data_IF_605530797123
#
_entry.id   IF_605530797123
#
_cell.length_a   1.000
_cell.length_b   1.000
_cell.length_c   1.000
_cell.angle_alpha   90.00
_cell.angle_beta   90.00
_cell.angle_gamma   90.00
#
_symmetry.space_group_name_H-M   'P 1'
#
loop_
_entity.id
_entity.type
_entity.pdbx_description
1 polymer ?
#
# COMPACT_ATOMS: atom_id res chain seq x y z
N UNK A 1 -9.84 -25.31 5.07
CA UNK A 1 -9.53 -24.04 4.52
C UNK A 1 -8.46 -24.13 3.67
N UNK A 2 -7.99 -25.38 2.73
CA UNK A 2 -6.52 -24.79 1.98
C UNK A 2 -6.53 -23.35 0.75
N UNK A 3 -5.49 -23.16 1.13
CA UNK A 3 -5.03 -21.65 0.60
C UNK A 3 -3.50 -22.09 -0.55
N UNK A 4 -4.04 -21.43 -1.35
CA UNK A 4 -2.75 -21.54 -2.19
C UNK A 4 -1.40 -20.24 -2.72
N UNK A 5 -2.18 -19.32 -1.53
CA UNK A 5 -1.79 -17.96 -2.04
C UNK A 5 -1.33 -17.63 -0.86
N UNK A 6 -0.23 -17.88 -0.30
CA UNK A 6 -0.32 -17.64 1.59
C UNK A 6 1.34 -17.24 1.35
N UNK A 7 2.04 -17.99 0.39
CA UNK A 7 3.66 -17.69 0.26
C UNK A 7 3.60 -16.83 -0.77
N UNK A 8 3.10 -16.02 -1.46
CA UNK A 8 2.42 -14.96 -1.93
C UNK A 8 2.57 -13.72 -1.32
N UNK A 9 1.49 -14.32 -0.28
CA UNK A 9 0.92 -12.29 0.27
C UNK A 9 2.12 -12.56 1.44
N UNK A 10 2.86 -13.46 1.89
CA UNK A 10 4.32 -13.32 2.44
C UNK A 10 5.15 -12.35 1.99
N UNK A 11 5.95 -13.16 1.19
CA UNK A 11 6.25 -12.35 -0.30
C UNK A 11 6.72 -10.89 -0.63
N UNK A 12 4.91 -10.38 -0.67
CA UNK A 12 4.48 -9.17 -0.60
C UNK A 12 4.80 -8.44 0.15
N UNK A 13 4.29 -8.87 1.51
CA UNK A 13 5.12 -8.43 2.84
C UNK A 13 6.20 -8.15 2.81
N UNK A 14 7.42 -9.32 2.97
CA UNK A 14 8.57 -9.30 2.44
C UNK A 14 9.30 -8.01 2.03
N UNK A 15 8.56 -7.64 1.11
CA UNK A 15 9.07 -6.96 0.08
C UNK A 15 9.13 -5.30 0.61
N UNK A 16 8.07 -4.93 1.41
CA UNK A 16 8.08 -3.84 1.92
C UNK A 16 8.44 -3.45 3.71
N UNK A 17 9.56 -4.69 4.02
CA UNK A 17 10.21 -5.15 5.26
C UNK A 17 11.77 -4.47 5.60
N UNK A 18 11.68 -3.60 4.72
CA UNK A 18 13.41 -3.35 5.08
C UNK A 18 13.34 -2.52 6.71
N UNK A 19 15.03 -2.34 7.27
CA UNK A 19 14.90 -2.10 8.61
C UNK A 19 14.21 -0.67 8.99
N UNK A 20 13.85 0.36 8.31
CA UNK A 20 13.50 1.31 8.57
C UNK A 20 11.70 1.36 8.00
N UNK A 21 11.91 0.19 7.55
CA UNK A 21 10.20 0.47 6.83
C UNK A 21 8.91 -0.01 7.95
N UNK A 22 8.01 0.57 8.25
CA UNK A 22 6.83 0.35 9.14
C UNK A 22 6.75 -0.80 9.65
N UNK A 23 6.44 -2.46 8.59
CA UNK A 23 6.23 -3.92 9.20
C UNK A 23 7.35 -3.94 10.33
N UNK A 24 8.73 -3.74 9.81
CA UNK A 24 9.93 -3.99 10.65
C UNK A 24 9.29 -3.71 12.36
N UNK A 25 8.77 -2.71 12.47
CA UNK A 25 8.29 -2.15 13.61
C UNK A 25 7.94 -3.44 14.48
N UNK A 26 7.09 -4.69 14.14
CA UNK A 26 7.02 -5.97 14.47
C UNK A 26 8.14 -6.43 15.38
N UNK A 27 9.44 -6.60 14.92
CA UNK A 27 10.44 -7.64 14.66
C UNK A 27 10.93 -7.00 15.88
N UNK A 28 11.18 -5.42 16.33
CA UNK A 28 11.49 -4.81 17.63
C UNK A 28 11.17 -4.97 18.74
N UNK A 29 9.85 -5.00 18.53
CA UNK A 29 9.03 -4.85 19.74
C UNK A 29 9.18 -6.75 20.13
N UNK A 30 8.66 -7.31 18.73
CA UNK A 30 8.73 -8.61 19.49
C UNK A 30 9.86 -9.21 19.98
N UNK A 31 10.93 -8.66 19.43
CA UNK A 31 12.89 -9.20 19.80
C UNK A 31 12.75 -8.59 21.57
N UNK A 32 12.34 -7.34 21.78
CA UNK A 32 12.91 -6.56 22.91
C UNK A 32 12.23 -7.49 23.81
N UNK A 33 10.81 -7.58 23.43
CA UNK A 33 9.66 -8.62 25.22
C UNK A 33 10.41 -9.74 25.12
N UNK A 34 10.67 -10.55 24.13
CA UNK A 34 10.76 -11.85 24.13
C UNK A 34 12.43 -11.91 24.80
N UNK A 35 13.06 -11.26 24.60
CA UNK A 35 15.29 -10.74 24.99
C UNK A 35 15.05 -10.62 26.27
N UNK A 36 14.23 -9.34 26.89
CA UNK A 36 14.34 -8.63 28.12
C UNK A 36 13.80 -9.95 29.22
N UNK A 37 14.70 -9.83 30.10
CA UNK A 37 14.36 -10.39 31.46
C UNK A 37 13.17 -10.20 32.43
N UNK A 38 13.81 -8.69 32.62
CA UNK A 38 13.12 -7.77 33.89
C UNK A 38 12.40 -6.80 32.62
N UNK A 39 11.46 -6.41 32.51
CA UNK A 39 11.06 -5.51 31.81
C UNK A 39 10.48 -3.96 32.95
N UNK A 40 10.63 -4.32 34.46
CA UNK A 40 10.68 -3.08 35.23
C UNK A 40 11.74 -2.89 35.43
N UNK A 41 12.62 -3.59 34.94
CA UNK A 41 14.25 -2.61 35.28
C UNK A 41 14.46 -1.30 34.45
N UNK A 42 13.54 -1.34 33.41
CA UNK A 42 13.53 0.24 32.44
C UNK A 42 12.17 0.02 31.73
N UNK A 43 11.19 0.59 32.81
CA UNK A 43 9.79 0.58 32.47
C UNK A 43 9.58 1.53 31.39
N UNK A 44 9.76 2.72 31.46
CA UNK A 44 10.25 3.77 30.33
C UNK A 44 10.31 3.56 29.26
N UNK A 45 11.07 2.44 29.11
CA UNK A 45 11.91 2.10 27.64
C UNK A 45 10.53 0.91 27.45
N UNK A 46 10.30 0.34 28.39
CA UNK A 46 9.51 -0.96 28.26
C UNK A 46 8.08 -0.39 27.30
N UNK A 47 7.62 0.86 27.80
CA UNK A 47 6.32 1.51 27.80
C UNK A 47 7.03 1.71 26.35
N UNK A 48 7.64 2.63 26.14
CA UNK A 48 8.20 3.55 24.61
C UNK A 48 8.36 2.45 23.53
N UNK A 49 8.92 1.35 23.86
CA UNK A 49 8.89 0.13 22.42
C UNK A 49 7.42 -0.17 22.19
N UNK A 50 6.65 -0.59 22.96
CA UNK A 50 5.22 -0.87 22.79
C UNK A 50 4.60 0.50 22.63
N UNK A 51 4.52 1.60 22.65
CA UNK A 51 4.01 2.45 22.63
C UNK A 51 4.47 2.71 20.72
N UNK A 52 5.49 2.82 20.71
CA UNK A 52 6.17 2.90 19.36
C UNK A 52 5.63 2.16 18.35
N UNK A 53 5.42 0.90 18.61
CA UNK A 53 4.67 -0.31 18.25
C UNK A 53 3.42 0.12 17.71
N UNK A 54 2.47 0.37 18.80
CA UNK A 54 1.25 0.48 18.68
C UNK A 54 1.27 2.18 17.59
N UNK A 55 1.94 3.00 17.91
CA UNK A 55 1.87 4.54 16.81
C UNK A 55 2.24 3.78 15.07
N UNK A 56 3.58 3.06 15.22
CA UNK A 56 3.54 2.88 13.66
C UNK A 56 2.60 1.81 13.01
N UNK A 57 1.53 0.99 13.63
CA UNK A 57 0.70 0.73 13.73
C UNK A 57 -1.15 1.36 13.71
N UNK A 58 -1.04 3.14 13.71
CA UNK A 58 -1.63 3.56 13.74
C UNK A 58 -2.65 3.75 14.95
N UNK A 59 -2.06 3.33 15.73
CA UNK A 59 -3.23 3.36 16.91
C UNK A 59 -3.28 4.40 18.25
N UNK A 60 -2.15 5.61 17.43
CA UNK A 60 -2.30 6.80 18.70
C UNK A 60 -2.73 7.88 17.68
N UNK A 61 -3.56 7.61 15.83
CA UNK A 61 -4.25 8.75 15.52
C UNK A 61 -5.30 9.15 16.03
N UNK A 62 -5.38 10.01 15.17
CA UNK A 62 -7.08 11.21 16.12
C UNK A 62 -8.27 10.57 15.50
N UNK A 63 -8.47 9.90 16.79
CA UNK A 63 -9.92 9.33 17.10
C UNK A 63 -9.79 7.72 17.63
N UNK A 64 -8.66 7.96 17.97
CA UNK A 64 -8.23 6.65 19.45
C UNK A 64 -8.96 7.41 20.90
N UNK A 65 -8.96 6.83 21.44
CA UNK A 65 -8.76 6.82 23.16
C UNK A 65 -7.28 7.35 23.58
N UNK A 66 -6.23 6.59 23.25
CA UNK A 66 -4.64 6.13 23.39
C UNK A 66 -3.98 7.36 22.76
N UNK A 67 -4.81 8.40 21.96
CA UNK A 67 -4.19 9.85 21.57
C UNK A 67 -4.21 10.45 22.51
N UNK A 68 -4.71 10.40 23.81
CA UNK A 68 -5.31 11.45 25.00
C UNK A 68 -4.64 10.72 25.91
N UNK A 69 -3.54 10.05 25.79
CA UNK A 69 -2.79 9.14 26.93
C UNK A 69 -1.11 9.43 26.80
N UNK A 70 -0.27 9.26 27.52
CA UNK A 70 0.84 9.17 27.98
C UNK A 70 1.33 8.56 27.60
N UNK A 71 2.45 7.65 27.38
CA UNK A 71 3.24 6.48 27.16
C UNK A 71 2.96 5.90 28.98
N UNK A 72 2.97 6.63 29.87
CA UNK A 72 2.95 6.12 31.41
C UNK A 72 1.46 5.46 31.39
N UNK A 73 0.13 5.41 30.52
CA UNK A 73 -0.84 4.68 30.37
C UNK A 73 -0.36 3.57 29.71
N UNK A 74 0.28 3.02 29.49
CA UNK A 74 0.75 1.71 29.09
C UNK A 74 1.41 1.29 30.82
N UNK A 75 1.95 1.87 31.44
CA UNK A 75 2.85 1.07 32.57
C UNK A 75 1.68 -0.40 32.90
N UNK A 76 0.63 -0.33 33.54
CA UNK A 76 -0.01 -1.40 34.00
C UNK A 76 0.05 -2.97 33.26
N UNK A 77 0.10 -2.47 31.67
CA UNK A 77 0.19 -3.53 30.86
C UNK A 77 1.23 -3.73 30.99
N UNK A 78 2.57 -3.46 31.39
CA UNK A 78 3.86 -3.90 31.30
C UNK A 78 4.41 -4.38 32.69
N UNK A 79 3.51 -3.76 33.40
CA UNK A 79 3.71 -4.24 35.00
C UNK A 79 3.12 -5.79 34.66
N UNK A 80 1.58 -6.21 34.33
CA UNK A 80 1.66 -7.50 33.88
C UNK A 80 1.89 -8.15 33.12
N UNK A 81 2.88 -7.86 32.17
CA UNK A 81 3.46 -8.59 31.15
C UNK A 81 4.28 -8.93 31.71
N UNK A 82 5.11 -8.11 32.52
CA UNK A 82 6.70 -8.55 33.69
C UNK A 82 5.98 -10.18 34.51
N UNK A 83 5.08 -9.88 34.93
CA UNK A 83 4.47 -11.41 35.99
C UNK A 83 4.73 -12.49 35.20
N UNK A 84 4.45 -12.27 33.78
CA UNK A 84 4.15 -13.48 33.11
C UNK A 84 5.42 -14.50 33.19
N UNK A 85 4.98 -16.05 33.25
CA UNK A 85 6.44 -16.81 32.79
C UNK A 85 6.95 -16.79 31.16
N UNK A 86 8.30 -16.79 31.15
CA UNK A 86 8.44 -16.97 29.99
C UNK A 86 8.08 -17.80 28.67
N UNK A 87 7.32 -18.83 29.56
CA UNK A 87 6.90 -20.19 28.67
C UNK A 87 5.59 -19.41 27.88
N UNK A 88 4.83 -18.30 28.16
CA UNK A 88 4.01 -18.05 27.24
C UNK A 88 4.14 -17.22 25.87
N UNK A 89 5.82 -16.91 25.84
CA UNK A 89 6.37 -16.91 24.42
C UNK A 89 6.41 -18.05 23.32
N UNK A 90 6.45 -19.14 24.18
CA UNK A 90 6.70 -20.92 24.00
C UNK A 90 5.16 -21.13 22.93
N UNK A 91 4.14 -20.38 23.47
CA UNK A 91 2.76 -20.21 22.93
C UNK A 91 2.66 -20.12 21.39
N UNK A 92 2.04 -20.88 20.12
CA UNK A 92 1.82 -20.65 18.82
C UNK A 92 0.36 -21.33 18.69
N UNK A 93 0.11 -20.73 17.61
CA UNK A 93 -1.18 -21.49 17.03
C UNK A 93 -1.66 -22.75 16.96
N UNK A 94 -0.34 -23.39 16.95
CA UNK A 94 0.03 -24.96 16.81
C UNK A 94 -0.61 -25.62 18.07
N UNK A 95 -0.11 -25.15 19.06
CA UNK A 95 -0.25 -25.51 21.02
C UNK A 95 -1.66 -24.43 21.28
N UNK A 96 -2.59 -23.49 20.39
CA UNK A 96 -3.68 -23.30 21.24
C UNK A 96 -4.59 -24.60 22.17
N UNK A 97 -4.78 -25.61 21.48
CA UNK A 97 -5.68 -26.61 22.34
C UNK A 97 -5.12 -26.93 23.66
N UNK A 98 -4.11 -26.30 24.10
CA UNK A 98 -3.74 -26.46 25.36
C UNK A 98 -3.68 -25.77 26.10
N UNK A 99 -3.85 -24.44 25.24
CA UNK A 99 -3.10 -22.94 26.12
C UNK A 99 -4.98 -22.23 26.29
N UNK A 100 -5.77 -22.88 25.52
CA UNK A 100 -6.94 -21.55 25.12
C UNK A 100 -7.14 -20.56 26.06
N UNK A 101 -7.54 -21.12 27.84
CA UNK A 101 -7.69 -20.54 28.95
C UNK A 101 -6.43 -19.79 29.41
N UNK A 102 -5.02 -20.17 28.73
CA UNK A 102 -4.26 -19.07 29.30
C UNK A 102 -4.20 -17.60 28.41
N UNK A 103 -4.61 -18.43 26.59
CA UNK A 103 -4.42 -17.07 25.94
C UNK A 103 -5.69 -16.24 26.54
N UNK A 104 -6.83 -16.68 26.89
CA UNK A 104 -8.05 -15.75 26.84
C UNK A 104 -7.73 -14.93 28.17
N UNK A 105 -7.27 -15.48 29.13
CA UNK A 105 -6.66 -14.93 30.73
C UNK A 105 -5.71 -13.32 30.42
N UNK A 106 -4.97 -14.10 29.25
CA UNK A 106 -3.54 -13.11 28.91
C UNK A 106 -4.80 -11.76 28.26
N UNK A 107 -5.63 -11.93 27.39
CA UNK A 107 -6.20 -10.74 26.40
C UNK A 107 -6.82 -10.13 27.69
N UNK A 108 -7.79 -10.62 28.14
CA UNK A 108 -8.58 -10.16 29.67
C UNK A 108 -7.94 -9.42 30.51
N UNK A 109 -6.35 -9.67 30.94
CA UNK A 109 -6.07 -8.58 31.96
C UNK A 109 -5.11 -7.15 31.16
N UNK A 110 -4.53 -7.64 30.10
CA UNK A 110 -4.06 -6.77 29.42
C UNK A 110 -5.28 -5.62 28.88
N UNK A 111 -6.32 -6.05 28.39
CA UNK A 111 -7.81 -5.47 27.88
C UNK A 111 -8.09 -4.41 28.78
N UNK A 112 -8.50 -5.34 30.49
CA UNK A 112 -8.86 -4.65 31.40
C UNK A 112 -7.75 -3.46 32.19
N UNK A 113 -6.34 -3.53 32.05
CA UNK A 113 -5.35 -2.16 32.03
C UNK A 113 -5.05 -1.44 31.16
N UNK A 114 -5.17 -2.20 29.98
CA UNK A 114 -5.05 -0.89 28.68
C UNK A 114 -6.17 -0.04 28.26
N UNK A 115 -7.22 -0.35 28.48
CA UNK A 115 -8.61 0.03 28.10
C UNK A 115 -9.45 0.45 29.51
N UNK A 116 -9.65 1.81 29.09
CA UNK A 116 -10.84 2.16 30.75
C UNK A 116 -12.04 1.94 30.51
N UNK A 117 -12.80 1.85 31.59
CA UNK A 117 -14.22 1.38 31.92
C UNK A 117 -14.96 2.17 30.54
N UNK A 118 -15.94 1.33 29.70
CA UNK A 118 -16.76 1.39 29.27
C UNK A 118 -16.39 1.33 27.45
N UNK A 119 -14.93 1.36 27.01
CA UNK A 119 -14.28 1.03 25.84
C UNK A 119 -14.19 -0.32 26.00
N UNK A 120 -14.19 0.00 24.22
CA UNK A 120 -14.13 -1.41 23.23
C UNK A 120 -13.19 -1.19 22.68
N UNK A 121 -11.31 -2.06 22.16
CA UNK A 121 -10.79 -1.88 21.18
C UNK A 121 -10.46 -3.35 20.88
N UNK A 122 -10.65 -4.09 20.23
CA UNK A 122 -10.56 -5.48 20.10
C UNK A 122 -8.97 -5.47 19.35
N UNK A 123 -8.84 -4.43 18.10
CA UNK A 123 -7.70 -4.39 17.49
C UNK A 123 -6.48 -3.42 18.16
N UNK A 124 -6.78 -2.65 19.09
CA UNK A 124 -5.52 -2.36 20.12
C UNK A 124 -5.02 -3.37 20.87
N UNK A 125 -5.84 -4.10 21.83
CA UNK A 125 -5.23 -5.68 22.45
C UNK A 125 -5.12 -6.33 21.84
N UNK A 126 -5.18 -7.07 20.73
CA UNK A 126 -4.74 -8.28 19.53
C UNK A 126 -3.69 -7.37 19.27
N UNK A 127 -2.71 -6.55 19.14
CA UNK A 127 -2.01 -5.59 18.62
C UNK A 127 -0.88 -5.78 19.67
N UNK A 128 -1.08 -5.68 20.67
CA UNK A 128 -0.40 -5.63 22.01
C UNK A 128 -0.18 -7.59 22.10
N UNK A 129 -1.30 -8.15 22.12
CA UNK A 129 -0.89 -10.09 21.91
C UNK A 129 0.09 -9.75 20.54
N UNK A 130 0.05 -9.69 19.71
CA UNK A 130 0.90 -9.70 18.42
C UNK A 130 2.28 -9.66 18.46
N UNK A 131 2.72 -8.04 19.24
CA UNK A 131 3.37 -7.32 19.02
C UNK A 131 4.88 -7.78 20.72
N UNK A 132 3.88 -8.35 21.66
CA UNK A 132 4.72 -8.58 22.86
C UNK A 132 4.87 -9.80 22.86
N UNK A 133 3.95 -10.85 22.36
CA UNK A 133 4.02 -12.32 22.34
C UNK A 133 4.01 -13.09 20.92
N UNK A 134 3.79 -12.44 19.88
CA UNK A 134 3.55 -13.12 18.57
C UNK A 134 2.36 -14.15 18.54
N UNK A 135 2.12 -14.81 19.45
CA UNK A 135 1.10 -15.70 19.33
C UNK A 135 0.00 -16.00 18.98
N UNK A 136 -0.95 -14.56 18.42
CA UNK A 136 -2.12 -14.47 18.45
C UNK A 136 -2.40 -13.51 17.12
N UNK A 137 -2.73 -12.98 15.84
CA UNK A 137 -2.67 -12.26 15.00
C UNK A 137 -3.53 -11.04 15.48
N UNK A 138 -3.04 -9.91 14.94
CA UNK A 138 -4.02 -8.28 15.04
C UNK A 138 -5.09 -8.69 14.38
N UNK A 139 -6.41 -8.45 14.78
CA UNK A 139 -7.41 -8.19 14.63
C UNK A 139 -7.79 -6.87 13.92
N UNK A 140 -7.37 -6.43 13.04
CA UNK A 140 -7.70 -4.96 12.41
C UNK A 140 -8.29 -5.51 11.18
N UNK A 141 -8.87 -4.23 10.44
CA UNK A 141 -9.75 -4.27 9.47
C UNK A 141 -9.19 -4.91 8.31
N UNK A 142 -8.07 -5.02 8.06
CA UNK A 142 -7.61 -6.04 6.72
C UNK A 142 -7.79 -7.56 7.04
N UNK A 143 -7.18 -7.87 8.26
CA UNK A 143 -7.05 -9.10 8.62
C UNK A 143 -8.36 -9.31 8.79
N UNK A 144 -9.71 -8.21 9.16
CA UNK A 144 -11.22 -9.21 9.32
C UNK A 144 -11.80 -9.14 8.01
N UNK A 145 -11.57 -7.95 7.33
CA UNK A 145 -11.73 -8.49 5.69
C UNK A 145 -11.36 -9.32 5.12
N UNK A 146 -9.95 -10.18 5.45
CA UNK A 146 -9.71 -10.78 4.68
C UNK A 146 -10.05 -12.46 5.29
N UNK A 147 -10.20 -12.69 6.60
CA UNK A 147 -11.16 -14.25 6.94
C UNK A 147 -12.31 -13.81 6.95
N UNK A 148 -13.05 -12.61 6.73
CA UNK A 148 -14.42 -12.36 6.39
C UNK A 148 -14.95 -13.49 4.98
N UNK A 149 -13.80 -13.21 3.76
CA UNK A 149 -13.68 -13.33 2.79
C UNK A 149 -13.90 -14.75 2.51
N UNK A 150 -12.65 -15.30 3.18
CA UNK A 150 -12.20 -16.45 3.18
C UNK A 150 -13.44 -17.48 3.43
N UNK A 151 -13.67 -17.14 4.68
CA UNK A 151 -15.26 -17.72 5.18
C UNK A 151 -16.41 -17.68 4.63
N UNK A 152 -16.48 -16.91 3.44
CA UNK A 152 -17.38 -16.77 3.15
C UNK A 152 -18.82 -15.83 4.06
N UNK A 153 -17.62 -15.19 4.60
CA UNK A 153 -18.43 -14.24 5.47
C UNK A 153 -19.09 -14.66 6.71
N UNK A 154 -19.14 -16.35 6.81
CA UNK A 154 -19.39 -17.34 8.43
C UNK A 154 -18.41 -16.59 9.67
N UNK A 155 -17.29 -16.23 9.15
CA UNK A 155 -16.36 -15.61 10.44
C UNK A 155 -15.77 -14.60 9.91
N UNK A 156 -15.44 -13.63 11.22
CA UNK A 156 -15.08 -12.49 11.02
C UNK A 156 -14.55 -11.57 12.05
N UNK A 157 -13.93 -12.38 13.11
CA UNK A 157 -13.01 -11.64 13.98
C UNK A 157 -13.26 -10.74 14.55
N UNK A 158 -14.86 -10.62 15.28
CA UNK A 158 -15.38 -8.98 15.51
C UNK A 158 -15.16 -9.44 17.61
N UNK A 159 -14.60 -10.88 17.48
CA UNK A 159 -14.46 -10.77 19.04
C UNK A 159 -13.12 -11.77 19.43
N UNK A 160 -12.88 -11.26 20.02
CA UNK A 160 -11.61 -12.31 20.87
C UNK A 160 -12.24 -13.12 22.28
N UNK A 161 -12.33 -14.68 21.57
CA UNK A 161 -13.09 -15.49 22.38
C UNK A 161 -12.50 -17.14 21.97
N UNK A 162 -13.05 -18.17 22.49
CA UNK A 162 -12.29 -19.71 22.10
C UNK A 162 -12.83 -20.11 20.65
N UNK A 163 -13.72 -19.31 20.04
CA UNK A 163 -14.00 -20.03 18.71
C UNK A 163 -13.31 -18.73 17.65
N UNK A 164 -13.16 -18.34 18.03
CA UNK A 164 -11.85 -16.89 17.23
C UNK A 164 -10.68 -17.96 17.06
N UNK A 165 -10.29 -18.46 18.32
CA UNK A 165 -8.66 -19.15 18.32
C UNK A 165 -8.88 -20.25 17.92
N UNK A 166 -10.22 -21.05 18.29
CA UNK A 166 -10.20 -22.38 17.00
C UNK A 166 -10.50 -21.95 15.91
N UNK A 167 -10.90 -21.12 15.51
CA UNK A 167 -10.77 -20.70 14.04
C UNK A 167 -9.67 -20.66 13.13
N UNK A 168 -8.34 -20.05 14.26
CA UNK A 168 -6.96 -19.96 13.88
C UNK A 168 -6.15 -21.26 13.79
N UNK A 169 -6.50 -22.01 14.86
CA UNK A 169 -6.23 -23.68 14.57
C UNK A 169 -6.44 -23.84 14.00
N UNK A 170 -7.75 -23.76 13.42
CA UNK A 170 -8.61 -25.09 12.23
C UNK A 170 -7.68 -24.70 10.77
N UNK A 171 -7.56 -23.11 10.70
CA UNK A 171 -6.69 -22.58 9.65
C UNK A 171 -5.64 -22.85 8.91
N UNK A 172 -4.68 -23.11 10.42
CA UNK A 172 -3.38 -23.59 10.86
C UNK A 172 -3.26 -25.01 10.11
N UNK A 173 -3.88 -26.06 10.96
CA UNK A 173 -3.64 -26.97 10.49
C UNK A 173 -4.38 -27.28 8.77
N UNK A 174 -4.95 -27.14 8.36
CA UNK A 174 -5.52 -26.91 6.62
C UNK A 174 -4.27 -25.96 6.10
N UNK A 175 -3.49 -25.74 6.39
CA UNK A 175 -2.24 -24.73 5.86
C UNK A 175 -1.12 -25.20 6.46
N UNK A 176 -0.86 -26.47 7.35
CA UNK A 176 0.60 -26.24 8.18
C UNK A 176 1.79 -26.42 7.66
N UNK A 177 1.77 -27.05 6.51
CA UNK A 177 2.80 -27.16 5.90
C UNK A 177 3.60 -25.87 5.06
N UNK A 178 2.53 -25.46 4.36
CA UNK A 178 3.16 -24.13 4.10
C UNK A 178 3.40 -22.79 5.48
N UNK A 179 2.46 -23.09 6.62
CA UNK A 179 2.78 -22.27 7.38
C UNK A 179 4.20 -22.46 8.11
N UNK A 180 4.68 -23.59 8.47
CA UNK A 180 5.48 -23.72 9.15
C UNK A 180 6.94 -24.01 8.32
N UNK A 181 6.69 -24.17 6.83
CA UNK A 181 8.21 -23.52 6.32
C UNK A 181 8.23 -22.19 6.54
N UNK A 182 7.33 -21.36 6.30
CA UNK A 182 7.21 -19.70 5.89
C UNK A 182 7.53 -19.34 7.22
N UNK A 183 7.22 -19.72 8.70
CA UNK A 183 7.96 -19.71 9.93
C UNK A 183 8.81 -19.64 10.13
N UNK A 184 9.16 -20.93 9.13
CA UNK A 184 11.13 -21.31 9.75
C UNK A 184 12.00 -20.76 8.94
N UNK A 185 11.41 -19.95 7.61
CA UNK A 185 12.30 -19.28 6.77
C UNK A 185 12.68 -17.79 7.07
N UNK A 186 11.74 -17.40 7.89
CA UNK A 186 11.38 -15.74 8.28
C UNK A 186 11.64 -15.92 9.40
N UNK A 187 12.79 -14.48 9.34
CA UNK A 187 13.56 -14.47 10.87
C UNK A 187 12.92 -12.65 11.07
N UNK A 188 13.03 -12.44 12.13
CA UNK A 188 13.24 -11.31 12.47
C UNK A 188 14.55 -10.45 12.28
N UNK A 189 14.22 -8.84 12.13
CA UNK A 189 15.66 -8.18 12.18
C UNK A 189 16.11 -7.34 13.13
N UNK A 190 17.70 -7.24 13.57
CA UNK A 190 18.39 -6.53 14.63
C UNK A 190 17.88 -5.21 14.77
N UNK A 191 17.53 -4.78 15.45
CA UNK A 191 17.75 -2.99 15.34
C UNK A 191 19.04 -2.33 15.06
N UNK A 192 20.07 -3.12 15.99
CA UNK A 192 21.48 -2.25 15.91
C UNK A 192 22.43 -2.29 14.60
N UNK A 193 22.12 -3.64 13.74
CA UNK A 193 22.77 -4.56 12.55
C UNK A 193 21.88 -3.05 11.15
N UNK A 194 19.81 -4.26 11.26
CA UNK A 194 19.88 -4.13 10.44
C UNK A 194 19.31 -5.46 9.78
N UNK A 195 20.10 -6.49 10.47
CA UNK A 195 20.26 -7.51 9.91
C UNK A 195 19.45 -8.76 10.06
N UNK A 196 19.32 -10.10 9.80
CA UNK A 196 18.31 -11.02 10.53
C UNK A 196 18.72 -11.64 11.77
N UNK A 197 18.12 -11.77 12.62
CA UNK A 197 18.36 -12.15 13.93
C UNK A 197 18.57 -14.20 13.67
N UNK A 198 18.37 -14.56 14.97
CA UNK A 198 18.10 -16.00 14.89
C UNK A 198 16.89 -16.51 15.17
N UNK A 199 15.80 -15.21 15.60
CA UNK A 199 14.86 -15.24 16.47
C UNK A 199 13.74 -15.60 14.71
N UNK A 200 12.69 -16.76 14.59
CA UNK A 200 11.63 -17.23 13.75
C UNK A 200 10.36 -16.27 13.88
N UNK A 201 9.94 -15.98 12.94
CA UNK A 201 8.25 -15.44 13.26
C UNK A 201 7.58 -16.77 13.47
N UNK A 202 6.34 -16.34 14.73
CA UNK A 202 5.46 -17.32 15.02
C UNK A 202 4.89 -17.58 13.89
N UNK A 203 4.06 -18.94 14.07
CA UNK A 203 3.29 -19.41 12.72
C UNK A 203 1.77 -18.36 12.79
N UNK A 204 1.63 -18.03 14.06
CA UNK A 204 0.43 -16.83 14.24
C UNK A 204 0.79 -15.55 13.98
N UNK A 205 2.45 -14.83 13.74
CA UNK A 205 2.54 -14.00 12.60
C UNK A 205 2.62 -14.40 11.57
N UNK A 206 2.98 -15.48 10.91
CA UNK A 206 2.66 -15.60 9.22
C UNK A 206 1.35 -15.40 9.08
N UNK A 207 0.43 -16.33 10.04
CA UNK A 207 -1.10 -16.12 9.68
C UNK A 207 -1.43 -14.15 9.71
N UNK A 208 -0.88 -13.89 10.55
CA UNK A 208 -1.06 -12.12 10.68
C UNK A 208 -0.88 -11.53 9.46
N UNK A 209 0.45 -12.04 8.69
CA UNK A 209 1.19 -11.18 7.45
C UNK A 209 0.09 -11.70 6.05
N UNK A 210 -0.46 -13.08 6.07
CA UNK A 210 -1.63 -13.19 5.23
C UNK A 210 -2.68 -12.42 5.50
N UNK A 211 -3.51 -12.74 6.38
CA UNK A 211 -4.71 -11.65 6.83
C UNK A 211 -4.67 -10.37 6.28
N UNK A 212 -3.85 -10.03 7.09
CA UNK A 212 -3.37 -8.15 6.59
C UNK A 212 -2.95 -7.92 4.82
N UNK A 213 -1.71 -8.20 4.53
CA UNK A 213 -1.73 -8.34 2.99
C UNK A 213 -2.89 -8.71 1.81
N UNK A 214 -3.95 -9.88 1.99
CA UNK A 214 -4.46 -10.69 1.13
C UNK A 214 -5.92 -8.92 1.58
N UNK A 215 -5.87 -8.37 2.62
CA UNK A 215 -6.79 -7.43 3.25
C UNK A 215 -6.75 -6.14 2.49
N UNK A 216 -5.40 -6.07 2.41
CA UNK A 216 -5.04 -4.62 1.67
C UNK A 216 -5.57 -4.20 0.22
N UNK A 217 -6.10 -3.14 0.14
CA UNK A 217 -7.25 -2.61 -1.16
C UNK A 217 -5.78 -2.65 -1.97
N UNK A 218 -5.92 -3.26 -3.54
CA UNK A 218 -5.00 -3.32 -4.43
C UNK A 218 -4.07 -1.88 -5.09
N UNK A 219 -3.11 -2.31 -4.98
CA UNK A 219 -2.21 -0.99 -5.44
C UNK A 219 -2.58 -0.63 -6.54
N UNK A 220 -3.27 0.38 -6.85
CA UNK A 220 -3.79 0.73 -8.12
C UNK A 220 -2.01 1.90 -8.34
N UNK A 221 -2.01 1.56 -10.04
CA UNK A 221 -0.77 1.80 -10.65
C UNK A 221 -1.31 3.58 -11.52
N UNK A 222 -1.06 4.35 -11.28
CA UNK A 222 -1.60 5.51 -11.98
C UNK A 222 -1.52 5.53 -13.40
N UNK A 223 -2.58 5.67 -14.19
CA UNK A 223 -2.21 5.68 -15.46
C UNK A 223 -2.15 6.87 -16.35
N UNK A 224 -3.23 7.94 -15.98
CA UNK A 224 -3.00 9.37 -16.15
C UNK A 224 -3.78 10.12 -15.34
N UNK A 225 -3.20 11.27 -15.40
CA UNK A 225 -3.41 12.44 -14.54
C UNK A 225 -3.25 13.68 -15.15
N UNK A 226 -4.67 14.38 -14.39
CA UNK A 226 -4.60 16.10 -15.26
C UNK A 226 -4.75 16.80 -13.41
N UNK A 227 -3.79 17.20 -13.03
CA UNK A 227 -4.01 18.05 -11.64
C UNK A 227 -4.33 19.43 -11.94
N UNK A 228 -3.85 20.14 -10.55
CA UNK A 228 -4.38 21.63 -10.46
C UNK A 228 -4.14 22.12 -9.03
N UNK A 229 -4.49 23.53 -9.13
CA UNK A 229 -4.09 23.88 -7.56
C UNK A 229 -5.62 23.72 -6.99
N UNK A 230 -6.61 23.76 -7.75
CA UNK A 230 -7.80 22.68 -6.82
C UNK A 230 -8.48 21.65 -6.95
N UNK A 231 -7.71 20.79 -7.21
CA UNK A 231 -8.44 19.58 -7.67
C UNK A 231 -7.47 18.22 -8.66
N UNK A 232 -7.51 17.45 -8.69
CA UNK A 232 -6.93 16.36 -9.76
C UNK A 232 -8.18 15.48 -10.47
N UNK A 233 -7.65 15.12 -11.43
CA UNK A 233 -8.39 13.49 -12.44
C UNK A 233 -7.81 12.65 -12.88
N UNK A 234 -7.86 11.37 -11.93
CA UNK A 234 -7.23 10.76 -12.05
C UNK A 234 -7.83 9.26 -13.04
N UNK A 235 -7.10 8.19 -13.66
CA UNK A 235 -6.96 7.36 -13.76
C UNK A 235 -6.43 6.44 -13.61
N UNK A 236 -6.29 5.43 -12.80
CA UNK A 236 -5.71 4.14 -11.71
C UNK A 236 -5.93 3.29 -12.65
N UNK A 237 -5.04 2.12 -12.88
CA UNK A 237 -5.25 0.93 -13.83
C UNK A 237 -5.32 0.08 -12.04
N UNK A 238 -5.93 -1.01 -11.89
CA UNK A 238 -5.73 -2.09 -10.91
C UNK A 238 -5.43 -3.47 -11.44
N UNK A 239 -4.57 -4.22 -11.65
CA UNK A 239 -4.55 -5.52 -11.86
C UNK A 239 -5.18 -6.49 -10.70
N UNK A 240 -6.34 -7.60 -11.50
CA UNK A 240 -7.37 -8.23 -10.51
C UNK A 240 -6.86 -9.99 -11.09
N UNK A 241 -7.05 -10.65 -10.37
CA UNK A 241 -6.97 -12.23 -11.04
C UNK A 241 -8.09 -12.29 -12.15
N UNK A 242 -9.19 -11.67 -12.22
CA UNK A 242 -10.17 -10.95 -12.97
C UNK A 242 -9.82 -10.55 -14.46
N UNK A 243 -9.20 -10.19 -14.26
CA UNK A 243 -7.98 -9.20 -15.46
C UNK A 243 -7.96 -7.47 -15.04
N UNK A 244 -7.78 -6.81 -15.89
CA UNK A 244 -7.46 -5.54 -15.66
C UNK A 244 -9.05 -4.20 -15.72
N UNK A 245 -9.12 -3.44 -14.33
CA UNK A 245 -9.82 -2.92 -14.21
C UNK A 245 -8.95 -0.88 -14.12
N UNK A 246 -10.06 -0.16 -14.59
CA UNK A 246 -9.57 1.05 -14.67
C UNK A 246 -10.63 2.41 -13.67
N UNK A 247 -10.16 2.97 -12.80
CA UNK A 247 -10.84 3.43 -11.46
C UNK A 247 -10.19 5.00 -12.13
N UNK A 248 -11.24 5.85 -12.49
CA UNK A 248 -11.69 7.18 -12.60
C UNK A 248 -11.71 7.63 -11.09
N UNK A 249 -11.20 8.44 -10.71
CA UNK A 249 -11.44 9.53 -9.14
C UNK A 249 -11.11 11.17 -10.03
N UNK A 250 -12.19 12.12 -9.81
CA UNK A 250 -12.46 13.36 -10.20
C UNK A 250 -12.51 14.20 -8.48
N UNK A 251 -11.61 14.53 -8.10
CA UNK A 251 -11.72 15.69 -6.98
C UNK A 251 -11.44 16.92 -7.50
N UNK A 252 -12.35 17.65 -7.48
CA UNK A 252 -11.88 19.30 -7.25
C UNK A 252 -12.89 19.51 -5.80
N UNK A 253 -11.70 20.79 -4.96
CA UNK A 253 -11.78 21.26 -3.99
C UNK A 253 -12.26 22.59 -4.34
N UNK A 254 -13.36 22.99 -4.09
CA UNK A 254 -14.14 24.67 -4.11
C UNK A 254 -13.63 25.42 -2.17
N UNK A 255 -12.82 25.79 -2.40
CA UNK A 255 -13.06 26.62 -0.87
C UNK A 255 -13.87 27.56 -0.84
N UNK A 256 -14.59 27.82 -1.65
CA UNK A 256 -15.77 29.36 -1.47
C UNK A 256 -16.95 28.73 -1.67
N UNK A 257 -17.47 27.61 -0.13
CA UNK A 257 -18.41 26.86 -0.24
C UNK A 257 -19.82 27.57 -0.77
N UNK A 258 -19.78 27.36 -2.81
CA UNK A 258 -20.18 27.62 -3.81
C UNK A 258 -21.10 26.16 -4.25
N UNK A 259 -20.70 25.02 -3.55
CA UNK A 259 -21.20 23.38 -3.71
C UNK A 259 -20.65 23.28 -5.28
N UNK A 260 -19.08 23.74 -5.74
CA UNK A 260 -18.91 23.46 -6.73
C UNK A 260 -18.47 21.80 -6.92
N UNK A 261 -17.86 21.72 -5.41
CA UNK A 261 -17.28 20.28 -5.04
C UNK A 261 -17.73 19.51 -6.09
N UNK A 262 -16.38 18.75 -7.04
CA UNK A 262 -17.11 17.56 -7.82
C UNK A 262 -16.09 16.24 -6.96
N UNK A 263 -16.61 15.32 -6.86
CA UNK A 263 -16.05 14.10 -6.30
C UNK A 263 -16.92 12.78 -6.79
N UNK A 264 -16.47 12.35 -8.10
CA UNK A 264 -16.48 10.69 -8.41
C UNK A 264 -15.68 10.39 -9.16
N UNK A 265 -16.40 9.17 -8.44
CA UNK A 265 -15.77 8.31 -8.27
C UNK A 265 -16.64 6.48 -9.48
N UNK A 266 -15.38 6.35 -10.50
CA UNK A 266 -16.31 5.09 -11.66
C UNK A 266 -14.98 3.60 -11.62
N UNK A 267 -15.68 2.83 -11.82
CA UNK A 267 -14.68 1.47 -12.33
C UNK A 267 -15.16 1.29 -13.49
N UNK A 268 -14.07 0.66 -14.52
CA UNK A 268 -14.66 0.61 -15.89
C UNK A 268 -13.38 -0.98 -16.05
N UNK A 269 -13.87 -1.10 -17.51
CA UNK A 269 -13.38 -2.63 -18.09
C UNK A 269 -11.90 -2.00 -18.89
N UNK A 270 -12.00 -0.78 -19.64
CA UNK A 270 -10.63 -0.40 -20.37
C UNK A 270 -10.41 0.91 -20.30
N UNK A 271 -9.03 1.20 -20.25
CA UNK A 271 -8.99 2.85 -20.16
C UNK A 271 -10.11 3.78 -20.61
N UNK A 272 -10.20 3.47 -22.03
CA UNK A 272 -10.72 4.72 -22.90
C UNK A 272 -12.27 4.74 -22.26
N UNK A 273 -12.85 4.00 -21.46
CA UNK A 273 -14.06 4.41 -21.07
C UNK A 273 -14.39 5.76 -20.12
N UNK A 274 -13.13 5.62 -19.35
CA UNK A 274 -12.92 6.82 -18.21
C UNK A 274 -12.26 7.95 -19.02
N UNK A 275 -11.67 7.65 -19.77
CA UNK A 275 -10.91 8.89 -20.56
C UNK A 275 -11.66 9.90 -21.41
N UNK A 276 -13.48 8.82 -22.15
CA UNK A 276 -13.78 9.27 -22.53
C UNK A 276 -14.66 10.30 -21.76
N UNK A 277 -15.22 10.18 -20.64
CA UNK A 277 -15.35 10.80 -19.76
C UNK A 277 -14.90 12.46 -19.58
N UNK A 278 -14.07 12.37 -19.83
CA UNK A 278 -13.11 13.15 -19.65
C UNK A 278 -13.00 14.53 -20.78
N UNK A 279 -12.89 13.47 -21.78
CA UNK A 279 -12.80 14.13 -23.31
C UNK A 279 -14.13 15.00 -23.65
N UNK A 280 -15.04 14.38 -23.18
CA UNK A 280 -16.26 14.63 -23.19
C UNK A 280 -17.02 15.87 -22.41
N UNK A 281 -16.57 16.24 -21.15
CA UNK A 281 -16.48 16.91 -20.36
C UNK A 281 -15.83 17.93 -20.38
N UNK A 282 -14.68 18.01 -20.88
CA UNK A 282 -13.50 19.01 -21.04
C UNK A 282 -13.06 18.59 -22.55
N UNK A 283 -13.27 18.94 -23.56
CA UNK A 283 -13.22 18.93 -25.10
C UNK A 283 -11.69 19.85 -24.90
N UNK A 284 -11.31 20.49 -24.07
CA UNK A 284 -9.97 21.08 -23.93
C UNK A 284 -8.97 20.61 -23.09
N UNK A 285 -9.29 19.33 -23.00
CA UNK A 285 -8.28 19.00 -21.21
C UNK A 285 -6.97 18.64 -21.85
N UNK A 286 -6.24 18.76 -22.94
CA UNK A 286 -4.75 19.16 -23.43
C UNK A 286 -4.43 20.16 -22.91
N UNK A 287 -5.29 21.71 -22.98
CA UNK A 287 -4.85 22.42 -21.77
C UNK A 287 -4.59 22.39 -20.52
N UNK A 288 -5.21 21.71 -20.13
CA UNK A 288 -5.50 21.61 -18.28
C UNK A 288 -4.04 20.69 -18.19
N UNK A 289 -3.63 20.70 -16.82
CA UNK A 289 -2.40 20.77 -16.50
C UNK A 289 -2.04 18.83 -16.42
N UNK A 290 -1.50 18.26 -17.66
CA UNK A 290 -1.38 16.79 -17.58
C UNK A 290 -0.32 16.47 -17.07
N UNK A 291 -0.13 15.79 -16.02
CA UNK A 291 1.03 15.23 -15.79
C UNK A 291 1.30 14.08 -15.83
N UNK A 292 0.51 13.38 -15.69
CA UNK A 292 1.17 11.55 -16.19
C UNK A 292 0.16 10.63 -17.09
N UNK A 293 0.91 10.28 -17.96
CA UNK A 293 0.46 10.16 -19.02
C UNK A 293 1.67 8.25 -18.91
N UNK A 294 1.04 7.48 -18.65
CA UNK A 294 1.36 5.87 -18.77
C UNK A 294 2.11 5.28 -20.58
N UNK A 295 2.64 4.78 -20.42
CA UNK A 295 3.51 4.22 -21.97
C UNK A 295 2.76 3.35 -22.36
N UNK A 296 1.88 2.53 -21.97
CA UNK A 296 0.82 1.70 -22.50
C UNK A 296 -0.51 2.47 -23.30
N UNK A 297 -0.65 3.48 -22.60
CA UNK A 297 -1.95 4.67 -23.25
C UNK A 297 -1.55 5.44 -24.14
N UNK A 298 -0.29 5.88 -23.69
CA UNK A 298 0.64 7.06 -24.20
C UNK A 298 0.04 7.34 -26.01
N UNK A 299 -0.44 6.30 -27.19
CA UNK A 299 -0.22 6.59 -28.47
C UNK A 299 -2.03 7.03 -28.64
N UNK A 300 -2.54 6.31 -27.29
CA UNK A 300 -4.44 6.37 -27.78
C UNK A 300 -4.52 8.33 -26.90
N UNK A 301 -3.66 8.56 -26.03
CA UNK A 301 -3.32 10.06 -25.60
C UNK A 301 -2.50 10.79 -26.84
N UNK A 302 -2.00 10.14 -27.53
CA UNK A 302 -1.43 11.38 -28.91
C UNK A 302 -2.27 11.35 -29.87
N UNK A 303 -3.31 9.84 -30.17
CA UNK A 303 -4.13 9.91 -31.29
C UNK A 303 -5.56 11.02 -31.25
N UNK A 304 -5.68 11.42 -29.98
CA UNK A 304 -6.95 11.79 -29.58
C UNK A 304 -6.57 13.72 -29.23
N UNK A 305 -5.13 13.59 -28.35
CA UNK A 305 -4.80 14.79 -29.02
C UNK A 305 -4.73 15.54 -29.92
N UNK A 306 -4.07 14.68 -31.42
CA UNK A 306 -4.28 15.18 -32.49
C UNK A 306 -5.43 16.12 -32.96
N UNK A 307 -6.43 14.63 -33.30
CA UNK A 307 -7.81 14.49 -33.47
C UNK A 307 -8.59 16.02 -32.58
N UNK A 308 -8.31 16.63 -31.67
CA UNK A 308 -8.44 17.63 -30.95
C UNK A 308 -8.36 19.04 -31.42
N UNK A 309 -6.97 18.87 -31.55
CA UNK A 309 -6.09 20.17 -32.43
C UNK A 309 -6.81 20.54 -34.04
N UNK A 310 -6.98 18.87 -34.55
CA UNK A 310 -7.18 19.49 -36.11
C UNK A 310 -9.27 19.78 -36.04
N UNK A 311 -9.72 19.05 -34.88
CA UNK A 311 -10.94 19.72 -34.93
C UNK A 311 -11.33 20.84 -34.79
N UNK A 312 -10.30 21.53 -34.15
CA UNK A 312 -10.28 22.91 -33.70
C UNK A 312 -9.44 23.86 -34.60
N UNK A 313 -8.88 23.26 -35.76
CA UNK A 313 -7.79 24.17 -36.24
C UNK A 313 -7.01 25.10 -35.63
N UNK A 314 -6.54 24.98 -34.72
CA UNK A 314 -6.11 25.55 -33.25
C UNK A 314 -4.57 26.14 -33.66
N UNK A 315 -4.22 27.52 -33.48
CA UNK A 315 -2.70 28.03 -34.20
C UNK A 315 -2.08 27.57 -33.18
N UNK A 316 -0.80 27.62 -33.29
CA UNK A 316 0.25 26.83 -32.61
C UNK A 316 0.71 28.45 -31.62
N UNK A 317 0.20 29.11 -31.61
CA UNK A 317 0.48 30.72 -30.80
C UNK A 317 -0.56 30.28 -29.36
N UNK A 318 -1.40 29.98 -29.31
CA UNK A 318 -2.62 30.19 -28.77
C UNK A 318 -2.83 28.70 -27.57
N UNK A 319 -1.31 28.08 -27.56
CA UNK A 319 -1.18 26.91 -26.90
C UNK A 319 0.16 26.57 -26.47
N UNK A 320 0.88 27.29 -26.47
CA UNK A 320 2.48 27.03 -26.55
C UNK A 320 3.01 26.66 -25.55
N UNK A 321 2.76 26.55 -24.05
CA UNK A 321 3.37 26.04 -22.97
C UNK A 321 2.37 24.78 -22.72
N UNK A 322 1.01 24.86 -23.54
CA UNK A 322 0.45 23.63 -23.00
C UNK A 322 1.12 22.63 -24.32
N UNK A 323 1.34 22.97 -25.24
CA UNK A 323 2.38 22.23 -26.44
C UNK A 323 3.55 21.62 -26.04
N UNK A 324 4.29 22.43 -25.48
CA UNK A 324 5.79 22.12 -24.56
C UNK A 324 5.80 21.24 -23.78
N UNK A 325 4.73 21.34 -22.61
CA UNK A 325 4.21 19.79 -21.67
C UNK A 325 3.66 18.72 -22.28
N UNK A 326 3.14 18.90 -23.13
CA UNK A 326 2.15 17.79 -23.92
C UNK A 326 3.40 17.06 -25.28
N UNK A 327 4.28 17.70 -25.52
CA UNK A 327 5.62 17.01 -26.58
C UNK A 327 6.11 16.29 -25.18
N UNK A 328 6.68 16.86 -24.40
CA UNK A 328 7.23 16.64 -23.31
C UNK A 328 7.05 14.93 -22.68
N UNK A 329 5.48 14.89 -22.45
CA UNK A 329 4.82 14.33 -21.44
C UNK A 329 4.71 12.76 -22.55
N UNK A 330 4.25 13.05 -23.56
CA UNK A 330 3.95 12.34 -24.29
C UNK A 330 5.16 11.75 -25.27
N UNK A 331 6.24 12.46 -24.79
CA UNK A 331 7.50 11.78 -25.97
C UNK A 331 7.59 12.19 -27.22
N UNK A 332 6.74 13.35 -28.25
CA UNK A 332 6.91 13.51 -29.44
C UNK A 332 6.98 15.33 -29.48
N UNK A 333 7.54 15.54 -31.33
CA UNK A 333 7.34 16.70 -31.58
C UNK A 333 6.07 17.02 -32.06
N UNK A 334 5.64 17.81 -32.43
CA UNK A 334 3.99 18.42 -32.97
C UNK A 334 4.77 18.81 -34.23
N UNK A 335 3.72 19.03 -35.24
CA UNK A 335 4.28 19.58 -36.58
C UNK A 335 3.08 20.19 -37.10
N UNK A 336 2.80 21.05 -37.84
CA UNK A 336 1.51 21.94 -38.31
C UNK A 336 1.58 21.99 -39.84
N UNK A 337 0.43 21.75 -40.60
CA UNK A 337 1.06 22.23 -42.23
C UNK A 337 -0.11 22.96 -42.54
N UNK A 338 -0.31 24.03 -43.45
CA UNK A 338 -1.74 24.63 -43.88
C UNK A 338 -1.26 26.17 -43.52
N UNK A 339 -2.66 26.98 -43.87
CA UNK A 339 -2.67 28.71 -43.58
C UNK A 339 -3.45 29.19 -43.10
N UNK A 340 -2.74 30.06 -41.62
CA UNK A 340 -3.43 30.59 -40.99
C UNK A 340 -4.99 31.54 -41.64
N UNK A 341 -4.98 31.60 -42.97
CA UNK A 341 -5.86 32.27 -43.72
C UNK A 341 -6.64 31.68 -44.14
N UNK A 342 -6.98 30.43 -44.10
CA UNK A 342 -7.65 29.47 -44.94
C UNK A 342 -8.40 28.64 -43.93
N UNK A 343 -7.98 28.90 -42.35
CA UNK A 343 -8.43 28.09 -41.20
C UNK A 343 -8.27 26.67 -41.31
N UNK A 344 -7.40 26.21 -42.45
CA UNK A 344 -7.01 24.69 -42.55
C UNK A 344 -5.79 24.38 -42.46
N UNK A 345 -5.77 23.96 -40.81
CA UNK A 345 -4.65 23.83 -40.15
C UNK A 345 -4.79 22.07 -39.52
N UNK A 346 -3.93 22.02 -40.41
CA UNK A 346 -3.45 20.28 -40.01
C UNK A 346 -2.14 19.64 -39.35
N UNK A 347 -2.03 19.41 -38.18
CA UNK A 347 -1.63 18.96 -37.13
C UNK A 347 -0.98 17.25 -36.97
N UNK A 348 0.17 17.16 -36.93
CA UNK A 348 0.73 16.10 -37.14
C UNK A 348 1.88 15.84 -36.21
N UNK A 349 2.57 14.30 -36.15
CA UNK A 349 3.70 14.14 -35.02
C UNK A 349 4.55 13.53 -35.43
N UNK A 350 5.69 13.55 -34.91
CA UNK A 350 7.06 12.91 -34.69
C UNK A 350 7.21 12.57 -33.71
N UNK A 351 7.72 11.11 -33.63
CA UNK A 351 8.42 10.48 -32.18
C UNK A 351 9.75 10.50 -32.49
N UNK A 352 10.26 10.20 -30.90
CA UNK A 352 11.77 10.20 -30.89
C UNK A 352 11.65 8.81 -30.84
N UNK A 353 12.08 7.78 -31.96
CA UNK A 353 12.46 6.60 -31.89
C UNK A 353 14.34 6.85 -32.08
N UNK A 354 15.03 5.95 -31.04
CA UNK A 354 16.29 5.92 -31.52
C UNK A 354 16.66 5.54 -32.78
N UNK A 355 17.28 6.40 -32.94
CA UNK A 355 18.68 6.57 -33.82
C UNK A 355 19.87 5.64 -32.87
N UNK A 356 19.69 4.40 -33.26
CA UNK A 356 21.15 3.57 -33.16
C UNK A 356 21.89 3.89 -33.69
N UNK A 357 23.06 4.09 -33.09
CA UNK A 357 24.61 3.77 -33.31
C UNK A 357 24.37 3.08 -34.87
N UNK A 358 24.60 3.22 -36.05
CA UNK A 358 25.31 2.98 -36.91
C UNK A 358 26.47 3.61 -38.24
N UNK A 359 26.40 4.95 -38.11
CA UNK A 359 27.12 5.37 -38.77
C UNK A 359 28.67 6.34 -38.14
N UNK A 360 29.02 6.06 -37.12
CA UNK A 360 30.46 6.67 -37.25
C UNK A 360 31.39 6.13 -37.13
N UNK A 361 31.63 5.06 -38.24
CA UNK A 361 32.16 4.46 -38.92
C UNK A 361 32.25 4.06 -40.41
N UNK A 362 31.76 5.26 -41.06
CA UNK A 362 32.01 5.12 -42.46
C UNK A 362 32.70 6.57 -43.18
N UNK A 363 33.56 7.62 -42.55
CA UNK A 363 34.45 8.49 -43.22
C UNK A 363 34.91 9.05 -42.30
N UNK A 364 36.12 8.38 -41.88
CA UNK A 364 38.06 8.43 -41.85
C UNK A 364 38.28 7.50 -42.42
N UNK A 365 38.75 7.94 -44.24
CA UNK A 365 38.98 7.32 -45.00
C UNK A 365 39.20 7.64 -46.46
N UNK A 366 39.07 9.14 -46.55
CA UNK A 366 39.18 10.34 -47.87
C UNK A 366 39.63 12.00 -47.53
N UNK A 367 40.24 11.51 -46.82
CA UNK A 367 41.18 13.47 -46.66
C UNK A 367 42.10 13.30 -46.09
N UNK A 368 43.21 12.63 -46.47
CA UNK A 368 44.88 13.27 -46.89
C UNK A 368 45.02 12.95 -47.73
N UNK A 369 45.21 13.57 -49.16
CA UNK A 369 46.25 13.72 -49.68
C UNK A 369 45.23 14.99 -50.66
N UNK A 370 46.59 15.90 -51.27
CA UNK A 370 46.16 17.16 -51.66
C UNK A 370 46.03 18.65 -50.74
N UNK A 371 46.82 18.71 -50.43
CA UNK A 371 47.41 20.34 -50.62
C UNK A 371 49.26 20.74 -50.31
N UNK A 372 49.60 21.16 -51.13
CA UNK A 372 51.07 21.69 -51.37
C UNK A 372 51.52 22.21 -49.69
#
# INVERSE_FOLDING_TARGET
MIRTDIEKAIFEYQSESNPDDRYTSFDYCYNYFRETTDLNKDIEKSCSVLGYYLASWGMLRSSSFLSKKSIKHLQPTIEYISTLDKSVWDIDVDTYPQNLERIITIYDEIKKRLIPNGKTDLTLVTKVLLGVFGFTPAFDSYFCKTFRKISYGVFGFRKFDTNSLWYLYDFYVDNKDTIDYLATQTFTTDFNTGMKTKTNYTKAKIIDMYGFSTGLPKKNELVFQIGGEGGEITISRQKTKSGVKYMYHHGEFDPTNEGLDVNINGEYNTFEQPFQLINNQFPWWYTLYVETVHEDVRNYIIDRFIEKLNEKSIAPEYFLNERYRMEEILNIKLNHTGSKQTNDLNWSFFTYECNNKTDLYQNKDSASKDKK
#
